data_IF_684852706135
#
_entry.id   IF_684852706135
#
_cell.length_a   1.000
_cell.length_b   1.000
_cell.length_c   1.000
_cell.angle_alpha   90.00
_cell.angle_beta   90.00
_cell.angle_gamma   90.00
#
_symmetry.space_group_name_H-M   'P 1'
#
loop_
_entity.id
_entity.type
_entity.pdbx_description
1 polymer ?
#
# COMPACT_ATOMS: atom_id res chain seq x y z
N UNK A 1 31.51 17.46 -12.38
CA UNK A 1 30.97 16.93 -10.96
C UNK A 1 30.75 15.81 -11.11
N UNK A 2 31.06 14.52 -10.11
CA UNK A 2 30.85 13.04 -10.08
C UNK A 2 30.02 12.95 -8.88
N UNK A 3 28.63 12.25 -9.02
CA UNK A 3 28.02 12.01 -8.06
C UNK A 3 28.49 11.80 -6.52
N UNK A 4 28.09 11.66 -5.41
CA UNK A 4 28.85 10.82 -4.37
C UNK A 4 28.29 9.37 -4.61
N UNK A 5 28.85 8.63 -3.93
CA UNK A 5 28.72 7.18 -4.46
C UNK A 5 27.85 6.70 -3.17
N UNK A 6 27.11 5.46 -3.60
CA UNK A 6 25.58 5.15 -2.62
C UNK A 6 26.70 4.75 -1.57
N UNK A 7 25.89 5.48 -0.16
CA UNK A 7 26.31 4.85 1.36
C UNK A 7 26.78 3.85 1.14
N UNK A 8 27.43 2.62 2.03
CA UNK A 8 27.23 1.44 2.16
C UNK A 8 26.07 1.00 2.67
N UNK A 9 25.20 0.65 2.33
CA UNK A 9 24.33 -0.26 2.86
C UNK A 9 22.93 0.25 2.88
N UNK A 10 22.69 1.37 1.38
CA UNK A 10 21.25 1.02 0.99
C UNK A 10 20.54 -0.03 0.35
N UNK A 11 19.43 0.15 0.60
CA UNK A 11 18.38 -1.24 0.33
C UNK A 11 19.18 -1.67 -1.46
N UNK A 12 18.80 -2.43 -1.76
CA UNK A 12 19.54 -2.74 -3.31
C UNK A 12 18.28 -2.07 -4.10
N UNK A 13 17.23 -1.82 -3.60
CA UNK A 13 16.12 -0.93 -4.44
C UNK A 13 16.55 0.50 -4.69
N UNK A 14 17.04 0.91 -3.74
CA UNK A 14 17.60 2.84 -3.80
C UNK A 14 18.48 2.67 -4.98
N UNK A 15 19.37 1.64 -5.03
CA UNK A 15 20.30 2.22 -5.84
C UNK A 15 19.88 1.95 -7.51
N UNK A 16 18.36 0.80 -7.49
CA UNK A 16 17.72 0.85 -9.26
C UNK A 16 17.16 1.70 -8.91
N UNK A 17 16.34 2.67 -7.89
CA UNK A 17 15.58 3.88 -7.82
C UNK A 17 16.51 5.36 -8.63
N UNK A 18 17.71 5.33 -8.04
CA UNK A 18 18.24 6.25 -8.26
C UNK A 18 19.28 6.42 -9.79
N UNK A 19 19.43 4.87 -10.08
CA UNK A 19 19.80 4.83 -11.41
C UNK A 19 18.81 5.57 -12.42
N UNK A 20 17.66 4.67 -12.56
CA UNK A 20 16.09 5.32 -12.67
C UNK A 20 15.70 6.86 -13.08
N UNK A 21 15.97 7.03 -12.31
CA UNK A 21 15.69 8.91 -11.93
C UNK A 21 16.49 9.33 -12.65
N UNK A 22 18.00 9.11 -12.45
CA UNK A 22 19.19 9.86 -13.10
C UNK A 22 19.15 9.50 -14.96
N UNK A 23 18.44 8.01 -15.20
CA UNK A 23 18.00 7.91 -16.66
C UNK A 23 16.84 8.64 -17.13
N UNK A 24 16.14 9.19 -16.30
CA UNK A 24 14.63 9.91 -16.63
C UNK A 24 15.50 11.42 -16.88
N UNK A 25 16.05 11.73 -15.91
CA UNK A 25 16.32 13.05 -16.07
C UNK A 25 17.50 13.38 -17.26
N UNK A 26 18.29 12.17 -17.71
CA UNK A 26 18.94 12.44 -19.14
C UNK A 26 18.12 12.35 -20.07
N UNK A 27 17.16 11.17 -20.24
CA UNK A 27 16.08 10.75 -21.93
C UNK A 27 15.30 12.37 -21.44
N UNK A 28 14.71 13.50 -20.28
CA UNK A 28 14.47 14.84 -20.40
C UNK A 28 15.45 15.52 -21.04
N UNK A 29 16.83 16.07 -20.80
CA UNK A 29 17.47 16.57 -21.82
C UNK A 29 17.98 16.20 -22.74
N UNK A 30 18.04 14.80 -23.17
CA UNK A 30 18.23 14.42 -24.32
C UNK A 30 16.72 15.22 -25.42
N UNK A 31 15.72 15.22 -25.10
CA UNK A 31 14.34 15.26 -25.35
C UNK A 31 14.86 16.97 -25.74
N UNK A 32 15.12 17.65 -24.70
CA UNK A 32 15.61 19.44 -24.58
C UNK A 32 16.15 19.79 -25.86
N UNK A 33 17.66 18.93 -25.97
CA UNK A 33 18.07 18.92 -26.52
C UNK A 33 18.20 18.61 -28.32
N UNK A 34 16.88 17.68 -28.39
CA UNK A 34 16.54 17.36 -29.80
C UNK A 34 15.96 17.99 -30.01
N UNK A 35 14.89 18.75 -29.11
CA UNK A 35 13.50 19.82 -29.79
C UNK A 35 14.28 21.43 -29.74
N UNK A 36 15.03 21.50 -29.43
CA UNK A 36 16.15 22.92 -29.71
C UNK A 36 17.26 22.90 -29.48
N UNK A 37 18.30 22.57 -30.88
CA UNK A 37 19.84 22.63 -30.90
C UNK A 37 19.84 24.05 -31.25
N UNK A 38 20.67 24.27 -29.69
CA UNK A 38 20.84 25.30 -29.69
C UNK A 38 22.78 25.31 -30.58
N UNK A 39 22.99 26.54 -31.35
CA UNK A 39 24.52 26.38 -32.40
C UNK A 39 25.72 26.42 -31.53
N UNK A 40 25.62 26.70 -29.97
CA UNK A 40 26.93 26.01 -28.87
C UNK A 40 27.04 24.67 -28.38
N UNK A 41 25.78 23.83 -29.09
CA UNK A 41 25.48 22.51 -28.72
C UNK A 41 26.06 21.55 -30.14
N UNK A 42 26.28 22.48 -31.01
CA UNK A 42 26.70 21.82 -32.43
C UNK A 42 28.79 21.79 -32.37
N UNK A 43 28.59 20.53 -32.75
CA UNK A 43 30.31 20.22 -32.96
C UNK A 43 31.10 20.71 -33.61
N UNK A 44 30.31 21.75 -34.88
CA UNK A 44 30.98 22.83 -35.20
C UNK A 44 31.23 24.26 -34.99
N UNK A 45 30.93 24.42 -33.79
CA UNK A 45 30.58 25.55 -32.50
C UNK A 45 31.95 25.58 -32.39
N UNK A 46 33.19 26.48 -32.33
CA UNK A 46 34.25 26.74 -31.82
C UNK A 46 33.81 27.64 -30.69
N UNK A 47 33.96 27.01 -29.85
CA UNK A 47 33.84 27.39 -27.97
C UNK A 47 32.36 26.59 -27.38
N UNK A 48 31.81 26.35 -28.25
CA UNK A 48 30.44 25.53 -27.92
C UNK A 48 30.84 24.50 -27.18
N UNK A 49 29.53 23.88 -25.82
CA UNK A 49 29.51 22.82 -24.82
C UNK A 49 30.08 21.75 -25.52
N UNK A 50 29.55 21.55 -26.79
CA UNK A 50 29.82 20.14 -27.20
C UNK A 50 31.36 20.33 -28.39
N UNK A 51 32.15 21.38 -28.76
CA UNK A 51 32.67 21.43 -29.65
C UNK A 51 34.04 20.48 -29.32
N UNK A 52 33.92 19.63 -30.39
CA UNK A 52 34.57 18.28 -30.87
C UNK A 52 34.33 17.16 -30.18
N UNK A 53 32.74 17.09 -30.31
CA UNK A 53 32.26 15.61 -29.44
C UNK A 53 31.45 15.17 -30.93
N UNK A 54 31.65 14.39 -31.31
CA UNK A 54 31.33 13.65 -32.18
C UNK A 54 29.32 13.32 -32.03
N UNK A 55 28.88 14.28 -32.99
CA UNK A 55 27.48 14.53 -32.74
C UNK A 55 26.85 15.22 -31.53
N UNK A 56 28.00 16.05 -31.27
CA UNK A 56 27.65 17.64 -30.21
C UNK A 56 26.92 17.13 -29.37
N UNK A 57 26.19 18.00 -28.81
CA UNK A 57 25.68 17.65 -27.31
C UNK A 57 24.76 16.42 -27.32
N UNK A 58 23.89 16.41 -28.29
CA UNK A 58 23.06 14.91 -28.52
C UNK A 58 23.81 13.73 -28.64
N UNK A 59 24.57 13.78 -29.55
CA UNK A 59 25.48 12.30 -29.58
C UNK A 59 26.06 11.94 -27.68
N UNK A 60 26.45 13.33 -27.09
CA UNK A 60 26.78 12.74 -25.94
C UNK A 60 26.06 12.72 -25.11
N UNK A 61 24.56 13.13 -24.67
CA UNK A 61 23.21 12.93 -24.09
C UNK A 61 23.06 11.53 -24.12
N UNK A 62 22.76 10.49 -25.94
CA UNK A 62 22.55 9.79 -26.07
C UNK A 62 23.48 8.56 -25.65
N UNK A 63 24.58 8.87 -25.61
CA UNK A 63 25.58 8.08 -24.81
C UNK A 63 25.79 7.81 -23.43
N UNK A 64 25.37 8.60 -23.12
CA UNK A 64 25.15 8.98 -21.49
C UNK A 64 23.77 7.93 -21.09
N UNK A 65 22.74 8.31 -21.96
CA UNK A 65 21.67 7.49 -21.81
C UNK A 65 21.85 6.11 -21.97
N UNK A 66 22.59 5.59 -23.11
CA UNK A 66 23.23 4.02 -23.27
C UNK A 66 23.82 3.47 -22.53
N UNK A 67 24.79 4.27 -21.98
CA UNK A 67 25.65 4.00 -20.21
C UNK A 67 24.83 3.83 -19.37
N UNK A 68 23.46 4.84 -18.98
CA UNK A 68 22.92 4.75 -18.03
C UNK A 68 21.75 2.87 -17.95
N UNK A 69 21.24 2.98 -19.21
CA UNK A 69 20.57 1.89 -19.44
C UNK A 69 21.85 0.35 -19.68
N UNK A 70 22.81 0.02 -20.06
CA UNK A 70 24.01 -0.86 -19.53
C UNK A 70 23.89 -1.06 -17.99
N UNK A 71 24.02 0.19 -17.42
CA UNK A 71 24.34 0.14 -15.63
C UNK A 71 22.82 -0.08 -15.34
N UNK A 72 21.40 -0.41 -15.71
CA UNK A 72 20.33 -0.87 -15.26
C UNK A 72 20.12 -2.27 -15.84
N UNK A 73 20.35 -2.61 -16.57
CA UNK A 73 20.50 -3.83 -17.48
C UNK A 73 21.43 -4.77 -16.05
N UNK A 74 22.67 -4.25 -15.72
CA UNK A 74 23.15 -5.02 -14.70
C UNK A 74 23.10 -5.21 -13.54
N UNK A 75 22.45 -4.26 -12.87
CA UNK A 75 21.37 -4.12 -11.42
C UNK A 75 20.26 -4.97 -11.27
N UNK A 76 19.66 -5.20 -12.53
CA UNK A 76 18.80 -6.39 -12.74
C UNK A 76 18.38 -7.63 -11.52
N UNK A 77 19.58 -7.94 -11.13
CA UNK A 77 19.54 -9.36 -10.35
C UNK A 77 19.86 -8.74 -8.60
N UNK A 78 19.72 -7.33 -8.63
CA UNK A 78 19.67 -6.76 -7.24
C UNK A 78 17.89 -6.77 -6.91
N UNK A 79 17.03 -6.93 -7.99
CA UNK A 79 15.65 -7.03 -7.01
C UNK A 79 15.09 -8.43 -7.86
N UNK A 80 15.88 -9.22 -8.29
CA UNK A 80 15.80 -10.58 -8.33
C UNK A 80 14.70 -11.14 -7.47
N UNK A 81 14.94 -10.82 -6.11
CA UNK A 81 14.00 -11.90 -5.03
C UNK A 81 12.52 -11.05 -5.10
N UNK A 82 12.37 -10.30 -5.40
CA UNK A 82 11.51 -9.33 -5.09
C UNK A 82 9.68 -9.83 -6.41
N UNK A 83 9.31 -11.05 -5.92
CA UNK A 83 8.13 -11.50 -6.96
C UNK A 83 6.65 -10.16 -6.87
N UNK A 84 6.77 -9.45 -8.48
CA UNK A 84 5.35 -8.87 -8.22
C UNK A 84 3.74 -9.34 -9.32
N UNK A 85 3.10 -9.25 -8.39
CA UNK A 85 2.20 -9.99 -9.27
C UNK A 85 1.32 -9.16 -10.20
N UNK A 86 0.96 -10.18 -11.44
CA UNK A 86 0.61 -9.89 -12.76
C UNK A 86 -0.30 -8.51 -12.89
N UNK A 87 -1.50 -8.54 -11.78
CA UNK A 87 -2.46 -7.40 -11.41
C UNK A 87 -1.58 -6.41 -11.57
N UNK A 88 -0.39 -6.01 -10.78
CA UNK A 88 0.22 -5.07 -10.68
C UNK A 88 0.80 -4.34 -11.83
N UNK A 89 1.74 -5.39 -12.45
CA UNK A 89 1.95 -5.15 -14.11
C UNK A 89 1.11 -4.67 -14.76
N UNK A 90 0.00 -5.09 -14.74
CA UNK A 90 -1.52 -4.76 -15.40
C UNK A 90 -1.73 -3.35 -14.88
N UNK A 91 -1.72 -3.22 -14.17
CA UNK A 91 -2.25 -1.98 -13.29
C UNK A 91 -1.49 -0.42 -13.74
N UNK A 92 0.21 -0.86 -13.75
CA UNK A 92 1.18 0.15 -14.43
C UNK A 92 0.40 0.77 -15.94
N UNK A 93 0.85 -0.47 -16.71
CA UNK A 93 0.86 -0.76 -17.86
C UNK A 93 -0.92 0.27 -18.43
N UNK A 94 -1.71 0.22 -17.56
CA UNK A 94 -3.17 1.18 -17.81
C UNK A 94 -2.64 2.99 -17.07
N UNK A 95 -1.33 2.73 -16.31
CA UNK A 95 -1.23 4.39 -15.69
C UNK A 95 -1.91 4.03 -14.58
N UNK A 96 -2.60 3.30 -13.95
CA UNK A 96 -3.33 3.43 -13.04
C UNK A 96 -2.57 2.67 -11.57
N UNK A 97 -2.90 3.80 -10.50
CA UNK A 97 -1.81 3.38 -8.98
C UNK A 97 -2.00 2.01 -8.74
N UNK A 98 -0.79 1.36 -8.58
CA UNK A 98 -0.98 -0.28 -7.98
C UNK A 98 -1.15 -0.38 -6.79
N UNK A 99 -1.21 0.59 -6.04
CA UNK A 99 -2.15 0.54 -4.65
C UNK A 99 -3.08 0.23 -4.32
N UNK A 100 -4.18 0.53 -5.93
CA UNK A 100 -5.10 -0.26 -5.94
C UNK A 100 -5.13 -1.89 -5.40
N UNK A 101 -4.48 -2.88 -6.67
CA UNK A 101 -4.42 -4.01 -5.59
C UNK A 101 -4.24 -4.23 -4.48
N UNK A 102 -3.56 -3.75 -4.00
CA UNK A 102 -3.14 -3.81 -2.21
C UNK A 102 -4.33 -3.45 -1.84
N UNK A 103 -4.83 -2.23 -1.93
CA UNK A 103 -5.96 -2.19 -1.18
C UNK A 103 -6.91 -3.44 -1.55
N UNK A 104 -7.77 -3.45 -2.33
CA UNK A 104 -8.27 -4.61 -3.16
C UNK A 104 -8.52 -6.06 -2.26
N UNK A 105 -7.05 -6.39 -2.18
CA UNK A 105 -6.71 -7.51 -1.64
C UNK A 105 -6.39 -7.89 -0.66
N UNK A 106 -6.71 -6.40 0.38
CA UNK A 106 -6.88 -6.64 1.93
C UNK A 106 -7.95 -6.67 2.32
N UNK A 107 -8.83 -5.79 1.48
CA UNK A 107 -10.26 -6.09 1.20
C UNK A 107 -11.60 -6.88 1.15
N UNK A 108 -10.65 -7.59 0.73
CA UNK A 108 -11.31 -9.17 0.00
C UNK A 108 -11.01 -9.87 1.03
N UNK A 109 -9.13 -9.95 1.35
CA UNK A 109 -9.13 -10.63 2.70
C UNK A 109 -9.23 -10.51 3.63
N UNK A 110 -9.81 -9.33 4.05
CA UNK A 110 -10.71 -9.23 5.36
C UNK A 110 -11.91 -9.63 5.47
N UNK A 111 -12.70 -9.48 4.48
CA UNK A 111 -13.60 -9.95 4.20
C UNK A 111 -14.12 -11.73 4.48
N UNK A 112 -13.03 -12.14 3.51
CA UNK A 112 -13.10 -13.78 3.57
C UNK A 112 -12.28 -14.21 5.09
N UNK A 113 -11.94 -13.32 5.99
CA UNK A 113 -11.62 -14.05 6.77
C UNK A 113 -12.66 -13.41 8.38
N UNK A 114 -13.14 -12.72 7.64
CA UNK A 114 -14.37 -12.37 8.55
C UNK A 114 -15.71 -13.81 8.21
N UNK A 115 -16.08 -13.68 7.29
CA UNK A 115 -16.96 -14.66 6.40
C UNK A 115 -16.25 -15.69 7.29
N UNK A 116 -15.23 -16.01 7.31
CA UNK A 116 -14.70 -17.93 7.52
C UNK A 116 -14.90 -17.70 8.85
N UNK A 117 -14.89 -16.49 9.73
CA UNK A 117 -15.03 -16.67 11.02
C UNK A 117 -16.23 -16.92 11.70
N UNK A 118 -17.39 -16.02 11.01
CA UNK A 118 -18.66 -16.50 11.63
C UNK A 118 -19.13 -17.85 10.52
N UNK A 119 -18.59 -18.36 9.99
CA UNK A 119 -19.05 -19.89 9.91
C UNK A 119 -18.39 -20.39 10.94
N UNK A 120 -17.42 -20.20 11.55
CA UNK A 120 -16.88 -21.48 12.45
C UNK A 120 -17.39 -20.79 13.61
N UNK A 121 -17.92 -19.55 14.15
CA UNK A 121 -18.97 -19.50 15.16
C UNK A 121 -19.84 -20.06 15.28
N UNK A 122 -20.95 -20.18 13.88
CA UNK A 122 -22.01 -20.31 13.84
C UNK A 122 -22.33 -22.13 14.15
N UNK A 123 -21.15 -22.72 13.66
CA UNK A 123 -20.85 -24.43 13.07
C UNK A 123 -20.47 -24.58 14.80
N UNK A 124 -20.25 -23.46 15.27
CA UNK A 124 -19.72 -23.67 17.16
C UNK A 124 -20.56 -23.82 17.94
N UNK A 125 -21.71 -22.52 17.30
CA UNK A 125 -22.99 -22.31 18.85
C UNK A 125 -24.06 -23.95 18.07
N UNK A 126 -24.22 -23.88 16.63
CA UNK A 126 -24.98 -24.90 16.59
C UNK A 126 -24.52 -26.70 17.32
N UNK A 127 -23.29 -26.62 16.96
CA UNK A 127 -22.80 -27.47 17.52
C UNK A 127 -22.82 -27.62 19.53
N UNK A 128 -22.81 -26.48 19.91
CA UNK A 128 -23.27 -26.62 21.45
C UNK A 128 -24.99 -26.82 21.56
N UNK A 129 -25.60 -26.37 20.89
CA UNK A 129 -27.18 -26.17 20.66
C UNK A 129 -27.46 -28.12 20.99
N UNK A 130 -26.77 -28.39 19.57
CA UNK A 130 -26.77 -29.78 19.46
C UNK A 130 -26.93 -30.60 20.41
N UNK A 131 -25.33 -30.45 21.01
CA UNK A 131 -25.32 -31.09 22.45
C UNK A 131 -26.56 -30.92 23.48
N UNK A 132 -26.19 -29.84 24.04
CA UNK A 132 -27.88 -29.21 24.71
C UNK A 132 -28.83 -30.04 24.41
N UNK A 133 -29.46 -30.41 23.27
CA UNK A 133 -31.01 -30.86 22.96
C UNK A 133 -30.69 -32.76 23.22
N UNK A 134 -29.13 -32.81 22.91
CA UNK A 134 -29.13 -33.99 22.86
C UNK A 134 -28.63 -34.81 23.85
N UNK A 135 -28.24 -34.09 25.44
CA UNK A 135 -28.07 -34.43 26.15
C UNK A 135 -29.46 -34.47 27.17
N UNK A 136 -30.17 -33.56 26.73
CA UNK A 136 -31.83 -33.91 27.17
C UNK A 136 -32.94 -34.46 26.84
N UNK A 137 -32.27 -34.90 25.97
CA UNK A 137 -33.14 -36.48 25.08
C UNK A 137 -32.83 -37.54 25.42
N UNK A 138 -31.57 -37.88 26.07
CA UNK A 138 -30.27 -38.95 26.44
C UNK A 138 -29.52 -39.01 27.74
N UNK A 139 -30.49 -39.08 28.57
CA UNK A 139 -29.45 -38.40 30.07
C UNK A 139 -28.17 -39.63 29.74
N UNK A 140 -28.34 -40.93 29.55
CA UNK A 140 -27.36 -41.79 29.19
C UNK A 140 -25.81 -41.38 28.52
N UNK A 141 -25.94 -40.58 27.43
CA UNK A 141 -25.19 -40.23 26.50
C UNK A 141 -24.52 -38.59 26.59
N UNK A 142 -25.36 -38.36 28.05
CA UNK A 142 -24.56 -36.90 28.18
C UNK A 142 -23.02 -36.95 28.89
N UNK A 143 -22.85 -38.12 29.65
CA UNK A 143 -21.65 -38.16 30.28
C UNK A 143 -20.82 -38.35 29.33
N UNK A 144 -20.68 -39.18 27.85
CA UNK A 144 -19.54 -39.34 26.37
C UNK A 144 -19.81 -38.02 25.71
N UNK A 145 -20.77 -37.26 25.49
CA UNK A 145 -20.87 -36.20 25.24
C UNK A 145 -19.99 -34.85 26.04
N UNK A 146 -20.08 -34.64 27.61
CA UNK A 146 -19.06 -34.09 27.52
C UNK A 146 -17.45 -34.29 27.58
N UNK A 147 -17.19 -35.61 27.54
CA UNK A 147 -15.56 -35.94 27.02
C UNK A 147 -15.17 -35.62 26.20
N UNK A 148 -16.34 -35.75 25.15
CA UNK A 148 -15.79 -34.98 23.62
C UNK A 148 -15.50 -33.33 23.94
N UNK A 149 -14.03 -33.07 24.25
CA UNK A 149 -13.46 -31.79 24.46
C UNK A 149 -13.94 -30.85 23.32
N UNK A 150 -13.96 -29.82 23.32
CA UNK A 150 -13.83 -29.06 21.96
C UNK A 150 -12.70 -29.04 21.48
N UNK A 151 -12.29 -29.45 20.18
CA UNK A 151 -10.99 -28.88 19.37
C UNK A 151 -10.57 -27.82 19.64
N UNK A 152 -9.26 -27.78 19.84
CA UNK A 152 -8.78 -26.35 20.46
C UNK A 152 -8.89 -24.84 19.57
N UNK A 153 -9.79 -24.55 19.66
CA UNK A 153 -10.20 -22.68 19.66
C UNK A 153 -8.76 -22.01 18.92
N UNK A 154 -8.59 -21.96 17.81
CA UNK A 154 -7.53 -21.53 16.88
C UNK A 154 -7.46 -20.08 18.30
N UNK A 155 -6.35 -19.82 18.71
CA UNK A 155 -6.09 -19.01 20.13
C UNK A 155 -5.58 -17.89 19.23
N UNK A 156 -6.35 -16.92 19.12
CA UNK A 156 -6.04 -15.12 19.24
C UNK A 156 -4.62 -15.05 19.79
N UNK A 157 -3.05 -15.18 19.22
CA UNK A 157 -2.26 -14.20 19.93
C UNK A 157 -2.32 -13.11 18.80
N UNK A 158 -3.29 -12.39 19.40
CA UNK A 158 -3.26 -11.02 18.58
C UNK A 158 -1.71 -10.41 19.12
N UNK A 159 -0.60 -10.48 19.12
CA UNK A 159 0.35 -9.82 19.50
C UNK A 159 -0.02 -8.57 19.17
N UNK A 160 -0.73 -7.45 19.33
CA UNK A 160 -0.68 -5.76 19.57
C UNK A 160 0.20 -5.11 20.30
N UNK A 161 1.44 -5.42 19.39
CA UNK A 161 2.59 -4.60 20.31
C UNK A 161 2.35 -3.19 18.83
N UNK A 162 1.35 -2.43 19.51
CA UNK A 162 1.05 -1.10 18.88
C UNK A 162 1.67 -0.22 19.70
N UNK A 163 3.20 0.64 19.72
CA UNK A 163 4.59 1.82 20.46
C UNK A 163 3.61 2.74 19.29
N UNK A 164 3.07 3.74 19.83
CA UNK A 164 2.69 4.73 18.96
C UNK A 164 1.70 5.74 20.51
N UNK A 165 1.92 6.28 21.23
CA UNK A 165 1.43 7.00 22.46
C UNK A 165 0.80 8.69 21.86
N UNK A 166 -0.54 8.76 22.09
CA UNK A 166 -0.85 9.93 22.78
C UNK A 166 -1.78 10.22 23.32
N UNK A 167 -2.09 10.53 24.88
CA UNK A 167 -3.05 10.92 25.67
C UNK A 167 -3.84 11.78 25.13
N UNK A 168 -5.07 12.21 25.27
CA UNK A 168 -5.92 12.59 26.19
C UNK A 168 -7.32 12.93 26.50
N UNK A 169 -8.06 12.44 27.39
CA UNK A 169 -9.56 12.91 27.89
C UNK A 169 -9.87 13.84 28.81
N UNK A 170 -10.97 14.47 28.76
CA UNK A 170 -11.50 14.57 30.15
C UNK A 170 -13.23 14.08 30.23
N UNK A 171 -13.42 13.48 31.31
CA UNK A 171 -14.46 13.68 32.26
C UNK A 171 -15.47 14.09 32.22
N UNK A 172 -16.58 12.81 31.95
CA UNK A 172 -17.89 13.44 32.49
C UNK A 172 -18.44 14.90 33.09
N UNK A 173 -19.83 15.34 33.47
CA UNK A 173 -20.71 16.15 33.85
C UNK A 173 -22.02 15.80 33.51
N UNK A 174 -22.52 15.22 34.29
CA UNK A 174 -24.24 14.91 34.03
C UNK A 174 -25.08 15.51 35.26
N UNK A 175 -26.15 16.32 34.74
CA UNK A 175 -26.97 17.36 35.23
C UNK A 175 -27.99 17.58 34.68
N UNK A 176 -28.91 17.34 34.65
CA UNK A 176 -30.44 17.59 34.22
C UNK A 176 -31.11 18.73 35.36
N UNK A 177 -32.53 18.95 35.08
CA UNK A 177 -32.90 20.44 34.45
C UNK A 177 -33.74 21.11 35.34
N UNK A 178 -33.69 22.11 35.14
CA UNK A 178 -34.50 23.48 35.79
C UNK A 178 -34.86 24.63 34.86
N UNK A 179 -35.87 24.78 34.92
CA UNK A 179 -36.74 25.87 33.89
C UNK A 179 -36.62 27.26 34.14
N UNK A 180 -36.88 27.90 33.53
CA UNK A 180 -37.53 28.91 33.08
C UNK A 180 -38.42 29.63 32.03
N UNK A 181 -39.34 29.94 31.52
CA UNK A 181 -40.17 30.23 30.05
C UNK A 181 -39.97 31.95 29.92
N UNK A 182 -40.35 32.01 28.58
CA UNK A 182 -40.71 33.22 27.75
C UNK A 182 -41.65 33.08 26.27
N UNK A 183 -42.74 33.16 26.19
CA UNK A 183 -43.39 32.94 24.79
C UNK A 183 -43.12 33.50 23.69
N UNK A 184 -43.96 32.51 23.11
CA UNK A 184 -43.68 32.95 21.15
C UNK A 184 -44.50 32.40 20.43
N UNK A 185 -45.97 32.05 20.22
CA UNK A 185 -46.32 32.14 19.11
C UNK A 185 -46.60 30.57 18.46
N UNK A 186 -48.18 30.30 17.99
CA UNK A 186 -48.84 29.05 17.47
C UNK A 186 -48.75 29.67 16.25
N UNK A 187 -48.32 28.75 14.95
CA UNK A 187 -48.75 29.03 13.51
C UNK A 187 -48.56 27.14 13.12
N UNK A 188 -49.85 26.55 13.45
CA UNK A 188 -49.93 25.39 12.88
C UNK A 188 -50.24 25.78 10.92
N UNK A 189 -49.33 25.06 9.89
CA UNK A 189 -50.00 24.70 8.19
C UNK A 189 -49.90 23.92 8.25
N UNK A 190 -50.82 22.97 7.44
CA UNK A 190 -50.98 21.78 6.62
C UNK A 190 -49.78 22.04 5.93
N UNK A 191 -48.86 20.86 4.91
CA UNK A 191 -48.50 20.58 3.66
C UNK A 191 -48.45 19.09 3.92
N UNK A 192 -49.41 18.77 2.72
CA UNK A 192 -49.68 17.93 1.78
C UNK A 192 -48.52 17.07 1.46
#
# INVERSE_FOLDING_TARGET
MAAPAPPPGAPPRLEVEQTLEQLLQTLLELGICASDVQDSALESSPDGVASGVPGGLIGRKAQQTIEQLGRLHGQKDLVANVNIPIEVITLVDQGKNPHLHTKSFIERLSGENMYTNGILSAISDYRGLLRSQLGDAFPDLADYLAQTSPLPEPSATADSSANGTAASAPTNGASAPVANGSGGDVKMEDVR
#
